data_IF_370474056414
#
_entry.id   IF_370474056414
#
_cell.length_a   1.000
_cell.length_b   1.000
_cell.length_c   1.000
_cell.angle_alpha   90.00
_cell.angle_beta   90.00
_cell.angle_gamma   90.00
#
_symmetry.space_group_name_H-M   'P 1'
#
loop_
_entity.id
_entity.type
_entity.pdbx_description
1 polymer ?
#
# COMPACT_ATOMS: atom_id res chain seq x y z
N UNK A 1 -3.42 -2.79 -8.27
CA UNK A 1 -2.50 -3.55 -7.19
C UNK A 1 -1.55 -4.85 -7.87
N UNK A 2 -1.92 -5.65 -9.13
CA UNK A 2 -1.15 -6.01 -9.83
C UNK A 2 0.26 -5.69 -10.60
N UNK A 3 -0.32 -4.37 -11.36
CA UNK A 3 0.30 -3.26 -12.01
C UNK A 3 1.45 -2.81 -11.32
N UNK A 4 0.75 -2.09 -9.76
CA UNK A 4 1.99 -1.33 -9.10
C UNK A 4 2.81 -2.64 -8.53
N UNK A 5 2.44 -3.53 -8.34
CA UNK A 5 3.30 -4.74 -7.12
C UNK A 5 4.77 -5.23 -8.52
N UNK A 6 3.64 -5.70 -9.18
CA UNK A 6 4.96 -6.20 -10.71
C UNK A 6 5.72 -5.16 -11.34
N UNK A 7 5.26 -4.10 -11.29
CA UNK A 7 6.21 -3.22 -11.53
C UNK A 7 7.08 -2.31 -10.75
N UNK A 8 6.98 -2.13 -9.33
CA UNK A 8 7.74 -1.93 -8.05
C UNK A 8 8.31 -2.81 -7.65
N UNK A 9 8.45 -3.89 -7.65
CA UNK A 9 9.21 -5.19 -7.56
C UNK A 9 10.22 -5.89 -8.29
N UNK A 10 11.38 -6.53 -7.83
CA UNK A 10 12.22 -7.05 -8.53
C UNK A 10 12.03 -8.84 -7.48
N UNK A 11 12.47 -9.53 -8.68
CA UNK A 11 13.06 -10.55 -7.57
C UNK A 11 13.36 -11.03 -6.71
N UNK A 12 13.46 -11.33 -5.27
CA UNK A 12 14.68 -11.30 -4.47
C UNK A 12 14.01 -10.15 -3.31
N UNK A 13 13.31 -9.07 -4.17
CA UNK A 13 13.20 -7.77 -3.26
C UNK A 13 12.35 -8.25 -2.10
N UNK A 14 12.28 -7.27 -1.11
CA UNK A 14 11.47 -7.50 0.07
C UNK A 14 10.24 -6.70 0.10
N UNK A 15 9.27 -6.88 0.22
CA UNK A 15 8.06 -6.07 0.12
C UNK A 15 7.54 -6.17 1.82
N UNK A 16 7.24 -5.13 2.45
CA UNK A 16 6.12 -4.99 3.91
C UNK A 16 4.85 -4.78 3.43
N UNK A 17 3.97 -5.70 4.03
CA UNK A 17 2.83 -5.50 3.75
C UNK A 17 1.99 -5.63 5.30
N UNK A 18 1.18 -3.94 5.33
CA UNK A 18 0.15 -3.49 6.55
C UNK A 18 -0.85 -4.62 6.16
N UNK A 19 -1.03 -5.75 6.22
CA UNK A 19 -2.16 -7.06 7.01
C UNK A 19 -3.33 -6.66 8.16
N UNK A 20 -4.16 -5.58 7.99
CA UNK A 20 -5.30 -5.70 8.84
C UNK A 20 -6.58 -6.45 8.19
N UNK A 21 -6.55 -7.43 7.35
CA UNK A 21 -7.67 -7.93 5.96
C UNK A 21 -7.48 -8.20 4.83
N UNK A 22 -8.19 -8.53 4.35
CA UNK A 22 -8.03 -9.62 2.94
C UNK A 22 -7.31 -8.66 1.75
N UNK A 23 -7.15 -7.19 1.52
CA UNK A 23 -6.88 -6.83 1.19
C UNK A 23 -5.13 -6.95 1.00
N UNK A 24 -4.44 -7.27 2.19
CA UNK A 24 -3.07 -7.57 2.31
C UNK A 24 -2.92 -8.95 2.40
N UNK A 25 -3.53 -9.75 2.45
CA UNK A 25 -3.29 -11.25 1.72
C UNK A 25 -3.48 -11.25 0.16
N UNK A 26 -4.00 -10.56 -0.44
CA UNK A 26 -4.08 -10.38 -1.61
C UNK A 26 -2.59 -9.91 -2.20
N UNK A 27 -2.56 -8.92 -1.54
CA UNK A 27 -1.12 -8.32 -2.10
C UNK A 27 0.18 -9.32 -1.71
N UNK A 28 0.07 -10.25 -0.72
CA UNK A 28 1.02 -11.26 -0.23
C UNK A 28 0.86 -11.91 -1.55
N UNK A 29 -0.31 -12.56 -2.09
CA UNK A 29 -0.06 -13.72 -3.20
C UNK A 29 0.65 -13.10 -4.49
N UNK A 30 0.34 -11.41 -4.69
CA UNK A 30 0.85 -11.48 -5.53
C UNK A 30 2.18 -11.05 -5.81
N UNK A 31 2.53 -10.47 -4.88
CA UNK A 31 4.11 -10.48 -4.39
C UNK A 31 4.72 -11.86 -4.43
N UNK A 32 4.11 -12.85 -3.69
CA UNK A 32 5.23 -13.82 -3.89
C UNK A 32 5.10 -14.56 -5.24
N UNK A 33 4.37 -14.47 -5.63
CA UNK A 33 4.16 -15.01 -7.57
C UNK A 33 5.16 -14.32 -8.31
N UNK A 34 5.60 -12.73 -7.76
CA UNK A 34 6.79 -11.94 -8.20
C UNK A 34 8.17 -12.87 -8.01
N UNK A 35 8.23 -13.16 -6.77
CA UNK A 35 9.18 -13.91 -6.23
C UNK A 35 9.99 -12.78 -5.51
N UNK A 36 9.13 -11.67 -5.33
CA UNK A 36 9.73 -10.61 -4.18
C UNK A 36 9.43 -11.80 -2.47
N UNK A 37 10.24 -11.67 -1.13
CA UNK A 37 9.84 -11.99 -0.06
C UNK A 37 9.07 -11.00 0.72
N UNK A 38 8.26 -11.67 1.16
CA UNK A 38 7.28 -10.75 1.98
C UNK A 38 6.77 -11.14 3.64
N UNK A 39 7.22 -9.82 4.06
CA UNK A 39 7.47 -9.45 5.12
C UNK A 39 5.93 -8.62 5.72
N UNK A 40 5.71 -9.15 7.01
CA UNK A 40 4.07 -8.63 7.57
C UNK A 40 4.25 -7.64 8.82
N UNK A 41 3.69 -6.44 8.28
CA UNK A 41 3.20 -5.96 10.09
C UNK A 41 1.66 -6.36 9.80
N UNK A 42 1.76 -7.24 11.05
CA UNK A 42 -0.04 -7.73 10.88
C UNK A 42 -0.22 -6.87 11.88
N UNK A 43 -1.76 -6.42 12.39
CA UNK A 43 -2.50 -6.23 13.10
C UNK A 43 -3.90 -7.41 13.21
N UNK A 44 -4.38 -7.27 14.48
CA UNK A 44 -5.55 -7.77 15.03
C UNK A 44 -6.51 -6.83 13.54
N UNK A 45 -7.86 -8.25 13.54
CA UNK A 45 -8.79 -7.71 12.06
C UNK A 45 -9.38 -6.62 12.34
N UNK A 46 -9.34 -5.63 11.65
CA UNK A 46 -9.96 -4.19 11.55
C UNK A 46 -9.72 -3.13 12.53
N UNK A 47 -7.83 -3.23 12.59
CA UNK A 47 -7.14 -2.58 13.78
C UNK A 47 -6.05 -1.98 12.48
N UNK A 48 -5.91 -0.67 13.05
CA UNK A 48 -5.35 0.63 12.21
C UNK A 48 -3.57 -0.03 12.81
N UNK A 49 -2.82 -0.27 12.13
CA UNK A 49 -1.33 -0.21 12.71
C UNK A 49 -1.04 1.38 13.24
N UNK A 50 -0.11 1.86 14.28
CA UNK A 50 0.58 2.57 14.66
C UNK A 50 1.98 3.31 13.85
N UNK A 51 2.59 4.23 13.83
CA UNK A 51 3.84 4.44 13.26
C UNK A 51 4.65 4.23 13.85
N UNK A 52 4.70 3.73 15.17
CA UNK A 52 6.17 3.04 15.92
C UNK A 52 6.47 1.78 15.43
N UNK A 53 4.72 0.90 14.95
CA UNK A 53 4.93 -0.58 14.52
C UNK A 53 5.29 -0.68 13.06
N UNK A 54 5.29 0.59 12.31
CA UNK A 54 5.70 0.70 11.08
C UNK A 54 7.14 0.95 11.20
N UNK A 55 8.08 1.92 11.71
CA UNK A 55 8.87 2.11 12.31
C UNK A 55 9.58 0.47 12.35
N UNK A 56 9.05 -0.06 13.33
CA UNK A 56 9.92 -1.15 13.89
C UNK A 56 10.06 -2.15 12.70
N UNK A 57 9.06 -2.34 12.41
CA UNK A 57 8.95 -3.16 10.32
C UNK A 57 10.02 -2.52 9.75
N UNK A 58 10.09 -1.16 9.42
CA UNK A 58 10.73 -1.16 8.41
C UNK A 58 12.51 -1.46 8.81
N UNK A 59 12.51 -0.85 10.11
CA UNK A 59 14.15 -1.49 10.45
C UNK A 59 14.46 -2.66 10.58
N UNK A 60 13.78 -3.27 10.70
CA UNK A 60 13.97 -5.01 10.91
C UNK A 60 13.83 -5.55 9.69
N UNK A 61 12.80 -5.59 8.37
CA UNK A 61 13.21 -6.07 7.35
C UNK A 61 13.43 -5.08 6.18
N UNK A 62 13.77 -3.94 6.09
CA UNK A 62 14.02 -2.59 5.30
C UNK A 62 13.75 -3.57 3.85
N UNK A 63 12.30 -3.18 3.76
CA UNK A 63 11.57 -3.57 2.49
C UNK A 63 12.38 -2.43 1.07
N UNK A 64 11.72 -2.62 0.09
CA UNK A 64 12.10 -2.21 -1.13
C UNK A 64 10.35 -1.30 -1.34
N UNK A 65 9.58 -1.62 -1.20
CA UNK A 65 8.55 -1.59 -1.23
C UNK A 65 7.53 -0.94 0.33
N UNK A 66 6.62 -0.99 0.61
CA UNK A 66 5.79 -1.16 1.86
C UNK A 66 3.83 -0.15 0.87
N UNK A 67 3.33 -1.90 1.28
CA UNK A 67 1.81 -1.79 0.48
C UNK A 67 1.14 -1.20 2.07
N UNK A 68 0.34 -0.25 1.88
CA UNK A 68 -0.99 -0.29 3.10
C UNK A 68 -2.44 -0.01 1.86
N UNK A 69 -3.29 -0.43 2.55
CA UNK A 69 -4.64 -0.48 1.98
C UNK A 69 -5.03 0.71 2.97
N UNK A 70 -5.86 1.61 2.34
CA UNK A 70 -5.72 3.02 3.25
C UNK A 70 -7.58 3.04 3.56
N UNK A 71 -8.19 1.65 3.51
CA UNK A 71 -9.88 1.62 3.58
C UNK A 71 -10.08 0.09 3.30
N UNK A 72 -9.64 -0.81 4.24
CA UNK A 72 -10.29 -2.12 4.83
C UNK A 72 -11.24 -2.41 4.09
N UNK A 73 -12.11 -2.90 3.16
CA UNK A 73 -13.47 -2.88 2.80
C UNK A 73 -14.10 -4.28 3.21
N UNK A 74 -13.12 -4.99 3.72
CA UNK A 74 -13.71 -6.52 4.40
C UNK A 74 -13.28 -6.02 6.13
N UNK A 75 -12.58 -5.06 6.79
CA UNK A 75 -13.12 -5.05 7.62
C UNK A 75 -13.73 -3.88 8.06
N UNK A 76 -13.74 -2.78 7.40
CA UNK A 76 -14.65 -1.54 7.93
C UNK A 76 -13.42 -0.48 8.27
N UNK A 77 -12.27 -0.95 8.42
CA UNK A 77 -10.75 -0.23 8.93
C UNK A 77 -10.53 0.69 8.31
N UNK A 78 -10.27 2.03 8.58
CA UNK A 78 -9.41 3.19 7.89
C UNK A 78 -8.42 3.42 8.36
N UNK A 79 -7.10 3.02 7.61
CA UNK A 79 -5.62 3.34 8.32
C UNK A 79 -5.24 5.12 8.08
N UNK A 80 -5.00 5.16 9.07
CA UNK A 80 -4.41 6.80 9.06
C UNK A 80 -3.22 7.02 8.44
N UNK A 81 -3.37 7.65 7.00
CA UNK A 81 -1.88 7.39 6.60
C UNK A 81 -0.68 8.90 6.55
N UNK A 82 -1.51 9.99 7.67
CA UNK A 82 -0.45 11.06 8.15
C UNK A 82 0.90 10.32 8.41
N UNK A 83 2.42 11.18 8.43
CA UNK A 83 3.47 10.59 8.53
C UNK A 83 3.83 9.26 7.96
N UNK A 84 2.98 8.25 7.19
CA UNK A 84 3.18 7.17 6.63
C UNK A 84 4.69 7.24 5.76
N UNK A 85 3.86 8.21 4.41
CA UNK A 85 4.93 7.91 3.48
C UNK A 85 6.20 8.62 4.23
N UNK A 86 6.29 9.59 5.05
CA UNK A 86 7.16 10.33 5.31
C UNK A 86 8.85 9.15 6.12
N UNK A 87 7.69 8.49 6.98
CA UNK A 87 8.64 7.35 7.73
C UNK A 87 9.42 5.90 6.51
N UNK A 88 8.05 6.21 5.26
CA UNK A 88 8.82 4.83 4.18
C UNK A 88 10.07 5.84 3.55
N UNK A 89 9.94 6.69 3.23
CA UNK A 89 10.79 7.42 2.85
C UNK A 89 12.19 7.24 3.31
N UNK A 90 12.38 7.80 4.83
CA UNK A 90 13.47 7.73 5.52
C UNK A 90 14.13 6.50 5.62
N UNK A 91 13.62 5.91 5.14
CA UNK A 91 13.87 4.25 5.19
C UNK A 91 14.38 3.88 3.62
N UNK A 92 13.98 5.04 2.96
CA UNK A 92 14.47 4.04 0.97
C UNK A 92 13.78 3.51 0.70
N UNK A 93 12.82 3.04 0.89
CA UNK A 93 11.44 1.93 0.99
C UNK A 93 10.52 3.12 0.13
N UNK A 94 9.63 2.49 -1.43
CA UNK A 94 8.51 3.19 -2.22
C UNK A 94 6.91 2.79 -1.52
N UNK A 95 6.64 3.64 -1.32
CA UNK A 95 5.07 3.70 -1.21
C UNK A 95 3.67 3.42 -1.73
N UNK A 96 3.13 2.15 -1.93
CA UNK A 96 1.97 1.84 -2.47
C UNK A 96 0.73 1.94 -1.28
N UNK A 97 -0.42 2.76 -2.04
CA UNK A 97 -1.67 2.46 -1.40
C UNK A 97 -2.82 2.69 -2.11
N UNK A 98 -3.14 1.12 -1.72
CA UNK A 98 -4.53 1.05 -2.36
C UNK A 98 -5.74 1.63 -1.80
N UNK A 99 -6.47 2.89 -2.55
CA UNK A 99 -7.50 3.73 -2.43
C UNK A 99 -9.11 3.75 -2.79
N UNK A 100 -8.91 1.62 -3.43
CA UNK A 100 -10.22 1.43 -4.47
C UNK A 100 -11.53 1.97 -2.90
N UNK A 101 -11.56 1.68 -1.76
CA UNK A 101 -12.76 1.74 -1.23
C UNK A 101 -12.58 3.18 -0.81
N UNK A 102 -11.62 4.20 -0.45
CA UNK A 102 -11.44 5.57 -0.01
C UNK A 102 -11.46 6.29 -1.41
N UNK A 103 -11.02 6.89 -2.10
CA UNK A 103 -10.84 7.99 -2.70
C UNK A 103 -12.27 8.31 -3.19
N UNK A 104 -12.33 9.55 -2.79
CA UNK A 104 -13.22 9.99 -3.39
C UNK A 104 -14.45 10.64 -1.92
N UNK A 105 -14.13 9.82 -0.95
CA UNK A 105 -14.68 9.51 0.00
C UNK A 105 -14.46 10.09 1.22
N UNK A 106 -12.85 9.66 1.58
CA UNK A 106 -11.74 10.59 2.33
C UNK A 106 -11.25 11.07 1.98
N UNK A 107 -10.34 12.06 2.98
CA UNK A 107 -9.20 13.26 2.49
C UNK A 107 -7.89 11.83 1.93
N UNK A 108 -7.48 12.43 0.85
CA UNK A 108 -6.30 11.51 0.48
C UNK A 108 -5.70 12.91 -0.15
N UNK A 109 -4.12 13.06 0.10
CA UNK A 109 -3.27 13.81 -0.64
C UNK A 109 -1.96 13.37 -0.91
N UNK A 110 -1.94 12.57 -2.14
CA UNK A 110 -0.65 11.69 -2.81
C UNK A 110 0.61 12.39 -2.39
N UNK A 111 0.91 13.77 -3.04
CA UNK A 111 2.21 14.23 -2.95
C UNK A 111 2.44 14.96 -1.50
N UNK A 112 1.50 15.18 -0.94
CA UNK A 112 1.72 15.32 0.44
C UNK A 112 2.28 14.57 1.06
N UNK A 113 1.35 13.30 1.14
CA UNK A 113 1.68 11.88 2.35
C UNK A 113 2.50 11.15 1.70
N UNK A 114 3.80 11.84 0.43
CA UNK A 114 4.48 10.80 -0.45
C UNK A 114 4.62 9.30 -0.54
N UNK A 115 2.65 8.98 -1.13
CA UNK A 115 2.72 8.41 -1.32
C UNK A 115 3.31 7.77 -3.43
N UNK A 116 4.21 7.24 -3.23
CA UNK A 116 4.80 6.33 -4.86
C UNK A 116 4.16 5.96 -5.93
N UNK A 117 2.77 4.56 -5.34
CA UNK A 117 2.06 4.29 -6.16
C UNK A 117 0.81 4.73 -5.31
N UNK A 118 -0.73 5.00 -5.95
CA UNK A 118 -1.59 4.54 -5.48
C UNK A 118 -2.65 4.46 -6.96
N UNK A 119 -3.66 3.46 -6.50
CA UNK A 119 -5.04 3.15 -7.65
C UNK A 119 -6.19 3.14 -6.84
N UNK A 120 -7.20 3.42 -7.48
CA UNK A 120 -8.54 2.69 -7.48
C UNK A 120 -9.74 2.33 -7.96
N UNK A 121 -10.71 2.38 -7.40
CA UNK A 121 -11.58 1.47 -8.75
C UNK A 121 -12.55 2.47 -9.51
N UNK A 122 -13.20 2.34 -10.39
CA UNK A 122 -14.40 2.97 -10.74
C UNK A 122 -15.95 2.63 -10.45
N UNK A 123 -15.86 1.57 -10.00
CA UNK A 123 -17.29 1.09 -9.17
C UNK A 123 -17.57 1.11 -7.71
N UNK A 124 -16.29 2.11 -7.16
CA UNK A 124 -16.92 1.97 -5.31
C UNK A 124 -17.52 3.40 -5.26
N UNK A 125 -16.32 4.71 -4.46
CA UNK A 125 -16.92 6.00 -4.15
C UNK A 125 -17.16 6.46 -5.52
N UNK A 126 -16.62 6.28 -6.38
CA UNK A 126 -16.66 7.03 -8.08
C UNK A 126 -18.53 6.86 -8.70
N UNK A 127 -18.53 5.74 -8.08
CA UNK A 127 -20.29 5.28 -8.67
C UNK A 127 -19.98 5.09 -10.41
N UNK A 128 -18.97 4.33 -10.62
CA UNK A 128 -19.23 4.15 -12.64
C UNK A 128 -18.75 2.39 -12.16
N UNK A 129 -19.01 2.22 -13.78
CA UNK A 129 -19.18 0.40 -14.21
C UNK A 129 -17.50 0.20 -13.84
N UNK A 130 -17.59 -1.07 -13.32
CA UNK A 130 -16.43 -1.98 -12.81
C UNK A 130 -15.80 -2.29 -14.19
N UNK A 131 -14.68 -2.12 -14.11
CA UNK A 131 -13.74 -2.70 -15.45
C UNK A 131 -12.75 -1.90 -15.86
N UNK A 132 -12.61 -0.30 -15.12
CA UNK A 132 -11.86 0.56 -15.18
C UNK A 132 -10.93 0.75 -13.90
N UNK A 133 -9.26 1.03 -13.42
CA UNK A 133 -8.73 1.46 -12.86
C UNK A 133 -7.49 2.48 -13.06
N UNK A 134 -7.97 3.43 -12.31
CA UNK A 134 -7.02 4.46 -12.33
C UNK A 134 -6.17 4.03 -11.41
N UNK A 135 -4.75 4.62 -11.88
CA UNK A 135 -3.55 4.83 -11.14
C UNK A 135 -2.29 5.98 -11.32
N UNK A 136 -1.75 6.15 -10.51
CA UNK A 136 -0.63 7.22 -10.91
C UNK A 136 0.85 6.53 -9.59
N UNK A 137 1.80 7.15 -10.60
CA UNK A 137 3.05 7.20 -9.62
C UNK A 137 3.72 7.83 -9.64
N UNK A 138 4.82 8.48 -8.84
CA UNK A 138 5.25 9.71 -8.01
C UNK A 138 6.89 9.91 -9.92
N UNK A 139 6.99 10.54 -9.42
CA UNK A 139 8.51 10.44 -10.09
C UNK A 139 9.83 9.61 -9.70
N UNK A 140 9.55 9.32 -8.57
CA UNK A 140 10.58 8.20 -7.55
C UNK A 140 10.09 7.40 -8.09
N UNK A 141 8.66 6.48 -8.50
CA UNK A 141 8.60 5.25 -8.84
C UNK A 141 8.91 5.24 -10.37
N UNK A 142 8.85 6.09 -11.20
CA UNK A 142 9.16 5.78 -12.49
C UNK A 142 11.11 6.04 -12.72
N UNK A 143 11.55 5.86 -11.53
CA UNK A 143 12.92 5.98 -12.35
C UNK A 143 13.59 4.44 -11.43
N UNK A 144 13.18 3.65 -11.12
CA UNK A 144 13.62 1.99 -10.84
C UNK A 144 13.45 1.63 -11.98
#
# INVERSE_FOLDING_TARGET
MEACLGNLLEPGDTVLIAKCGIWGERAADMADRIGAKVEFLETAHGVAFELDDLEAALKRCRPAVVFVTHAESSTGMKQPLEGVGELVYKHDALLIVDTVASLGEEPFFMDTWRVDATYTGSQKVLGAPPGITPVSFSPRAECI
#
